data_IF_463972436595
#
_entry.id   IF_463972436595
#
_cell.length_a   1.000
_cell.length_b   1.000
_cell.length_c   1.000
_cell.angle_alpha   90.00
_cell.angle_beta   90.00
_cell.angle_gamma   90.00
#
_symmetry.space_group_name_H-M   'P 1'
#
loop_
_entity.id
_entity.type
_entity.pdbx_description
1 polymer ?
#
# COMPACT_ATOMS: atom_id res chain seq x y z
N UNK A 1 -18.64 83.76 1.32
CA UNK A 1 -19.12 83.77 2.55
C UNK A 1 -19.44 82.84 3.28
N UNK A 2 -18.83 82.44 3.95
CA UNK A 2 -18.41 81.80 5.35
C UNK A 2 -19.12 82.33 6.17
N UNK A 3 -19.44 81.03 6.99
CA UNK A 3 -18.92 80.62 8.42
C UNK A 3 -19.90 79.69 9.28
N UNK A 4 -18.69 78.44 9.18
CA UNK A 4 -17.80 78.32 10.76
C UNK A 4 -18.63 77.89 11.72
N UNK A 5 -18.29 76.99 12.25
CA UNK A 5 -18.74 76.06 13.53
C UNK A 5 -17.99 75.05 13.79
N UNK A 6 -16.71 74.14 14.20
CA UNK A 6 -15.74 74.61 15.73
C UNK A 6 -16.25 73.46 16.25
N UNK A 7 -15.20 72.29 16.94
CA UNK A 7 -14.51 71.60 18.11
C UNK A 7 -15.48 70.77 18.47
N UNK A 8 -15.05 69.51 19.21
CA UNK A 8 -13.14 69.13 19.51
C UNK A 8 -12.81 67.71 18.93
N UNK A 9 -11.14 67.91 19.15
CA UNK A 9 -10.96 66.40 18.83
C UNK A 9 -10.98 66.06 20.77
N UNK A 10 -11.21 64.76 20.57
CA UNK A 10 -10.96 63.59 21.57
C UNK A 10 -9.97 62.48 21.30
N UNK A 11 -8.62 62.51 21.79
CA UNK A 11 -7.49 61.59 21.91
C UNK A 11 -7.90 60.25 22.43
N UNK A 12 -8.16 59.38 21.81
CA UNK A 12 -7.89 57.63 22.43
C UNK A 12 -7.04 57.71 22.32
N UNK A 13 -6.08 56.73 22.93
CA UNK A 13 -5.07 55.87 22.88
C UNK A 13 -4.63 54.77 22.45
N UNK A 14 -4.63 53.89 21.10
CA UNK A 14 -4.22 53.28 20.51
C UNK A 14 -3.59 52.40 21.03
N UNK A 15 -4.13 50.99 22.11
CA UNK A 15 -3.65 50.08 22.31
C UNK A 15 -2.81 49.30 21.07
N UNK A 16 -1.92 49.02 20.80
CA UNK A 16 -1.06 48.30 19.71
C UNK A 16 -1.29 46.85 20.37
N UNK A 17 -2.81 46.10 20.32
CA UNK A 17 -2.05 44.24 20.20
C UNK A 17 -1.34 44.48 19.33
N UNK A 18 0.19 43.68 19.37
CA UNK A 18 0.97 43.39 19.08
C UNK A 18 0.43 42.43 17.87
N UNK A 19 -0.08 42.44 16.81
CA UNK A 19 -0.71 41.15 16.05
C UNK A 19 1.42 40.28 15.69
N UNK A 20 1.82 38.93 16.23
CA UNK A 20 2.55 38.18 15.84
C UNK A 20 2.27 37.66 14.33
N UNK A 21 3.30 37.93 13.63
CA UNK A 21 3.34 37.50 12.12
C UNK A 21 3.07 36.23 12.23
N UNK A 22 2.05 36.03 11.57
CA UNK A 22 0.79 34.97 11.39
C UNK A 22 2.22 34.23 10.09
N UNK A 23 3.26 33.63 9.86
CA UNK A 23 4.21 33.24 9.16
C UNK A 23 2.64 32.09 8.55
N UNK A 24 1.99 32.27 7.56
CA UNK A 24 1.18 31.02 6.56
C UNK A 24 2.18 31.07 5.76
N UNK A 25 2.76 30.00 5.69
CA UNK A 25 3.22 29.28 5.10
C UNK A 25 2.42 29.05 3.64
N UNK A 26 2.63 29.11 2.24
CA UNK A 26 1.63 29.61 1.85
C UNK A 26 2.17 27.78 0.36
N UNK A 27 1.67 26.86 1.09
CA UNK A 27 2.01 25.53 0.33
C UNK A 27 2.08 25.72 -1.43
N UNK A 28 2.80 25.81 -2.06
CA UNK A 28 2.84 26.07 -3.56
C UNK A 28 2.64 25.08 -4.30
N UNK A 29 1.92 24.12 -4.01
CA UNK A 29 0.94 23.15 -4.23
C UNK A 29 -0.37 23.45 -4.58
N UNK A 30 -0.11 23.20 -6.23
CA UNK A 30 -1.48 23.96 -6.48
C UNK A 30 -2.83 22.60 -6.79
N UNK A 31 -3.77 23.17 -6.37
CA UNK A 31 -5.47 22.22 -7.02
C UNK A 31 -5.93 22.82 -7.67
N UNK A 32 -5.77 22.90 -9.22
CA UNK A 32 -6.74 23.17 -9.84
C UNK A 32 -8.29 21.81 -10.20
N UNK A 33 -9.35 22.56 -10.57
CA UNK A 33 -10.79 21.83 -10.67
C UNK A 33 -11.56 22.11 -11.43
N UNK A 34 -11.28 20.63 -12.68
CA UNK A 34 -12.14 21.00 -14.06
C UNK A 34 -13.54 20.68 -13.47
N UNK A 35 -14.52 21.31 -13.54
CA UNK A 35 -16.27 20.65 -13.45
C UNK A 35 -16.62 19.64 -15.07
N UNK A 36 -17.54 18.75 -14.76
CA UNK A 36 -18.00 18.18 -15.50
C UNK A 36 -18.68 19.67 -16.36
N UNK A 37 -18.76 18.87 -17.58
CA UNK A 37 -19.53 19.79 -19.02
C UNK A 37 -20.77 19.98 -18.55
N UNK A 38 -21.60 21.08 -18.80
CA UNK A 38 -22.95 20.82 -18.74
C UNK A 38 -23.71 20.08 -19.75
N UNK A 39 -23.06 19.55 -20.52
CA UNK A 39 -23.47 19.35 -21.95
C UNK A 39 -23.42 17.47 -21.64
N UNK A 40 -22.60 17.08 -20.49
CA UNK A 40 -22.41 15.85 -20.34
C UNK A 40 -23.96 14.70 -20.22
N UNK A 41 -23.90 13.56 -20.88
CA UNK A 41 -24.80 13.12 -20.59
C UNK A 41 -25.49 12.81 -19.43
N UNK A 42 -24.44 12.70 -18.29
CA UNK A 42 -24.83 12.43 -16.58
C UNK A 42 -23.52 12.56 -16.11
N UNK A 43 -23.97 12.70 -14.68
CA UNK A 43 -23.14 13.27 -13.81
C UNK A 43 -22.58 12.38 -12.80
N UNK A 44 -21.17 12.11 -12.68
CA UNK A 44 -20.48 10.87 -11.96
C UNK A 44 -19.82 11.68 -10.84
N UNK A 45 -20.54 11.09 -9.52
CA UNK A 45 -20.54 11.60 -8.69
C UNK A 45 -18.73 11.35 -7.68
N UNK A 46 -18.39 10.74 -7.76
CA UNK A 46 -16.30 10.03 -7.82
C UNK A 46 -16.23 10.76 -8.41
N UNK A 47 -15.01 11.48 -7.85
CA UNK A 47 -14.21 13.09 -9.23
C UNK A 47 -12.99 12.12 -9.18
N UNK A 48 -12.12 12.18 -10.30
CA UNK A 48 -10.91 11.57 -10.99
C UNK A 48 -10.03 12.45 -10.11
N UNK A 49 -8.93 12.58 -9.69
CA UNK A 49 -7.87 12.89 -9.02
C UNK A 49 -6.42 12.92 -9.72
N UNK A 50 -5.99 13.53 -10.84
CA UNK A 50 -4.58 13.49 -11.34
C UNK A 50 -3.53 13.91 -10.51
N UNK A 51 -2.93 13.15 -9.92
CA UNK A 51 -2.06 13.23 -9.47
C UNK A 51 -0.42 13.62 -10.24
N UNK A 52 0.24 15.07 -10.12
CA UNK A 52 1.78 15.58 -10.56
C UNK A 52 2.48 15.66 -9.47
N UNK A 53 3.97 15.91 -9.96
CA UNK A 53 4.67 16.67 -9.05
C UNK A 53 5.93 17.24 -9.99
N UNK A 54 5.36 18.24 -10.97
CA UNK A 54 6.13 18.77 -11.95
C UNK A 54 7.59 19.04 -11.71
N UNK A 55 7.80 19.61 -11.08
CA UNK A 55 9.47 20.19 -10.07
C UNK A 55 9.93 19.33 -9.72
N UNK A 56 9.67 18.13 -9.29
CA UNK A 56 10.41 17.02 -8.83
C UNK A 56 10.74 16.13 -9.69
N UNK A 57 9.86 15.44 -10.55
CA UNK A 57 9.84 14.98 -11.79
C UNK A 57 10.24 15.23 -13.28
N UNK A 58 10.25 16.82 -13.30
CA UNK A 58 10.74 17.66 -14.45
C UNK A 58 9.85 17.15 -15.10
N UNK A 59 8.29 16.99 -15.21
CA UNK A 59 7.40 16.41 -15.87
C UNK A 59 6.29 17.69 -15.62
N UNK A 60 5.50 17.61 -17.33
CA UNK A 60 4.48 18.98 -17.06
C UNK A 60 3.58 18.71 -16.05
N UNK A 61 2.88 20.03 -15.60
CA UNK A 61 1.66 19.78 -14.85
C UNK A 61 0.57 19.25 -14.98
N UNK A 62 0.05 18.64 -14.38
CA UNK A 62 -1.10 17.66 -14.70
C UNK A 62 -2.52 18.46 -16.04
N UNK A 63 -2.33 19.66 -15.76
CA UNK A 63 -3.40 20.13 -17.10
C UNK A 63 -2.63 19.91 -18.33
N UNK A 64 -1.53 20.25 -18.73
CA UNK A 64 -0.76 19.62 -19.63
C UNK A 64 -0.74 18.26 -20.16
N UNK A 65 -0.02 17.61 -18.76
CA UNK A 65 0.28 16.22 -19.31
C UNK A 65 -0.94 15.19 -19.71
N UNK A 66 -1.71 15.65 -18.95
CA UNK A 66 -3.47 14.97 -19.11
C UNK A 66 -4.81 15.68 -19.72
N UNK A 67 -4.40 16.67 -21.18
CA UNK A 67 -4.94 17.95 -21.21
C UNK A 67 -6.50 16.64 -21.92
N UNK A 68 -6.15 16.42 -23.11
CA UNK A 68 -6.38 14.72 -23.49
C UNK A 68 -8.04 14.39 -22.74
N UNK A 69 -7.13 13.77 -21.55
CA UNK A 69 -7.60 12.71 -20.77
C UNK A 69 -8.53 13.87 -20.00
N UNK A 70 -8.55 14.86 -19.41
CA UNK A 70 -9.31 15.99 -18.67
C UNK A 70 -10.98 16.28 -19.32
N UNK A 71 -10.58 16.58 -20.92
CA UNK A 71 -11.32 16.90 -22.04
C UNK A 71 -12.08 15.98 -22.48
N UNK A 72 -11.66 14.45 -22.51
CA UNK A 72 -12.69 13.24 -22.41
C UNK A 72 -13.57 12.83 -21.64
N UNK A 73 -12.69 12.82 -20.28
CA UNK A 73 -13.86 13.16 -18.65
C UNK A 73 -14.59 14.01 -18.79
N UNK A 74 -14.50 15.20 -18.68
CA UNK A 74 -15.07 16.42 -18.31
C UNK A 74 -16.29 16.35 -19.25
N UNK A 75 -16.15 15.72 -20.70
CA UNK A 75 -17.69 15.53 -21.72
C UNK A 75 -18.17 14.17 -21.43
N UNK A 76 -17.85 13.18 -20.45
CA UNK A 76 -18.31 11.80 -19.85
C UNK A 76 -18.79 12.57 -18.99
N UNK A 77 -19.16 13.47 -18.24
CA UNK A 77 -19.50 13.99 -17.05
C UNK A 77 -18.65 13.81 -15.44
N UNK A 78 -17.50 13.37 -15.60
CA UNK A 78 -16.27 13.34 -14.41
C UNK A 78 -16.19 14.67 -14.04
N UNK A 79 -15.76 15.64 -12.71
CA UNK A 79 -15.25 15.98 -12.12
C UNK A 79 -13.77 15.33 -11.98
N UNK A 80 -12.94 16.63 -12.23
CA UNK A 80 -11.71 16.02 -12.35
C UNK A 80 -11.08 17.34 -11.40
N UNK A 81 -10.09 16.76 -10.52
CA UNK A 81 -9.28 17.36 -9.80
C UNK A 81 -7.36 17.39 -10.10
N UNK A 82 -7.37 18.14 -10.39
CA UNK A 82 -5.60 18.13 -10.97
C UNK A 82 -4.28 18.62 -9.79
N UNK A 83 -4.18 17.99 -9.05
CA UNK A 83 -3.49 18.02 -7.73
C UNK A 83 -1.61 18.15 -8.20
N UNK A 84 -0.97 19.04 -8.89
CA UNK A 84 0.12 19.54 -8.76
C UNK A 84 1.39 19.93 -7.50
N UNK A 85 1.52 18.44 -6.70
CA UNK A 85 2.83 18.91 -5.37
C UNK A 85 3.96 19.32 -5.61
N UNK A 86 4.47 20.58 -4.96
CA UNK A 86 5.78 20.99 -4.84
C UNK A 86 5.69 21.54 -3.09
N UNK A 87 5.99 20.15 -2.29
CA UNK A 87 6.12 20.79 -0.93
C UNK A 87 7.02 22.09 -0.35
N UNK A 88 6.15 22.53 0.69
CA UNK A 88 7.19 23.76 0.56
C UNK A 88 8.93 23.76 1.18
N UNK A 89 9.11 22.74 1.71
CA UNK A 89 10.53 21.82 2.27
C UNK A 89 11.26 21.86 0.88
N UNK A 90 12.24 22.52 0.68
CA UNK A 90 12.90 22.24 -0.08
C UNK A 90 13.94 20.47 -0.43
N UNK A 91 13.06 20.03 -1.41
CA UNK A 91 13.04 18.63 -1.81
C UNK A 91 14.24 18.09 -1.95
N UNK A 92 15.35 18.95 -1.97
CA UNK A 92 16.86 18.74 -1.89
C UNK A 92 17.73 18.86 -0.90
N UNK A 93 17.35 19.00 0.27
CA UNK A 93 17.63 19.01 1.26
C UNK A 93 17.27 17.87 2.35
N UNK A 94 16.09 16.73 1.85
CA UNK A 94 15.63 15.82 1.97
C UNK A 94 17.02 14.49 1.74
N UNK A 95 17.76 14.08 2.92
CA UNK A 95 18.46 13.05 2.53
C UNK A 95 17.76 11.76 2.01
N UNK A 96 16.80 11.62 2.75
CA UNK A 96 16.29 10.23 3.10
C UNK A 96 14.86 10.31 1.96
N UNK A 97 14.50 9.31 1.09
CA UNK A 97 13.82 9.38 0.57
C UNK A 97 12.34 9.25 1.21
N UNK A 98 12.43 7.95 2.36
CA UNK A 98 11.40 7.57 2.91
C UNK A 98 10.72 8.70 3.72
N UNK A 99 11.05 9.53 4.18
CA UNK A 99 10.86 11.01 4.51
C UNK A 99 10.65 12.15 3.37
N UNK A 100 10.73 11.57 2.38
CA UNK A 100 10.78 12.32 1.13
C UNK A 100 9.23 12.18 0.52
N UNK A 101 8.71 10.91 0.64
CA UNK A 101 7.68 10.46 0.47
C UNK A 101 6.55 11.03 1.31
N UNK A 102 7.20 10.86 2.58
CA UNK A 102 6.29 11.47 3.43
C UNK A 102 5.39 12.92 3.62
N UNK A 103 6.83 13.62 3.22
CA UNK A 103 6.72 14.91 2.84
C UNK A 103 5.49 15.29 1.82
N UNK A 104 5.44 14.35 0.37
CA UNK A 104 4.48 14.53 -0.47
C UNK A 104 3.20 14.29 0.12
N UNK A 105 3.05 12.64 0.64
CA UNK A 105 2.03 12.38 1.31
C UNK A 105 1.21 13.39 2.09
N UNK A 106 1.87 14.17 2.82
CA UNK A 106 1.34 15.13 4.00
C UNK A 106 0.90 16.27 2.66
N UNK A 107 1.81 16.94 2.08
CA UNK A 107 1.37 17.86 1.58
C UNK A 107 0.30 17.79 0.43
N UNK A 108 -0.08 17.03 -0.06
CA UNK A 108 -1.04 16.27 -0.78
C UNK A 108 -2.41 16.05 0.12
N UNK A 109 -2.24 15.34 1.29
CA UNK A 109 -3.23 15.60 2.27
C UNK A 109 -3.73 17.38 2.57
N UNK A 110 -2.84 17.58 2.86
CA UNK A 110 -2.90 19.42 3.17
C UNK A 110 -3.54 20.43 2.25
N UNK A 111 -2.96 19.74 1.05
CA UNK A 111 -3.60 20.57 -0.16
C UNK A 111 -5.22 20.01 -0.45
N UNK A 112 -5.35 18.88 -0.42
CA UNK A 112 -6.64 18.30 -0.51
C UNK A 112 -7.59 19.07 0.53
N UNK A 113 -7.45 18.90 1.75
CA UNK A 113 -8.08 19.29 2.50
C UNK A 113 -8.31 20.68 3.24
N UNK A 114 -7.39 22.06 2.46
CA UNK A 114 -7.29 23.57 2.55
C UNK A 114 -8.35 23.76 1.41
N UNK A 115 -8.72 22.76 0.21
CA UNK A 115 -9.37 23.81 -0.88
C UNK A 115 -10.82 23.27 -0.24
N UNK A 116 -11.04 22.68 0.72
CA UNK A 116 -12.80 22.73 0.88
C UNK A 116 -13.49 21.85 0.46
N UNK A 117 -12.71 21.12 -0.97
CA UNK A 117 -13.29 20.06 -1.80
C UNK A 117 -12.82 19.10 -1.77
N UNK A 118 -12.86 18.15 -0.55
CA UNK A 118 -12.77 16.69 0.14
C UNK A 118 -14.25 16.12 -0.57
N UNK A 119 -14.05 15.14 -1.75
CA UNK A 119 -14.94 14.43 -2.63
C UNK A 119 -15.44 13.74 -1.25
N UNK A 120 -17.22 13.87 -1.61
CA UNK A 120 -18.27 12.88 -0.98
C UNK A 120 -17.32 11.14 -1.03
N UNK A 121 -17.10 10.88 -2.02
CA UNK A 121 -16.66 9.59 -1.84
C UNK A 121 -14.92 9.58 -1.88
N UNK A 122 -14.54 8.87 -2.03
CA UNK A 122 -12.98 8.32 -1.76
C UNK A 122 -12.48 8.64 -4.03
N UNK A 123 -11.59 9.35 -3.90
CA UNK A 123 -11.59 9.62 -5.29
C UNK A 123 -10.82 8.75 -6.04
N UNK A 124 -10.93 8.53 -7.02
CA UNK A 124 -10.14 7.49 -8.42
C UNK A 124 -9.17 8.49 -8.64
N UNK A 125 -7.74 7.71 -8.86
CA UNK A 125 -6.67 8.37 -8.67
C UNK A 125 -6.02 7.76 -9.80
N UNK A 126 -5.43 9.10 -10.96
CA UNK A 126 -4.69 8.52 -12.06
C UNK A 126 -3.20 9.35 -12.05
N UNK A 127 -2.26 8.63 -12.10
CA UNK A 127 -1.44 9.19 -11.68
C UNK A 127 -0.12 8.50 -13.02
N UNK A 128 1.25 9.25 -12.84
CA UNK A 128 2.01 8.71 -14.09
C UNK A 128 3.31 8.88 -13.56
N UNK A 129 4.31 8.30 -14.43
CA UNK A 129 5.80 8.11 -14.28
C UNK A 129 6.25 8.19 -12.68
N UNK A 130 7.70 8.34 -12.35
CA UNK A 130 8.18 9.06 -11.15
C UNK A 130 6.44 9.35 -9.76
N UNK A 131 5.85 10.13 -10.19
CA UNK A 131 4.90 10.42 -9.37
C UNK A 131 3.48 9.11 -8.34
N UNK A 132 3.86 8.17 -9.57
CA UNK A 132 3.32 6.75 -8.80
C UNK A 132 3.66 6.43 -7.48
N UNK A 133 4.70 6.62 -7.18
CA UNK A 133 5.61 6.31 -5.86
C UNK A 133 4.66 7.45 -4.85
N UNK A 134 4.58 8.60 -5.25
CA UNK A 134 3.38 9.44 -4.08
C UNK A 134 1.98 8.62 -4.12
N UNK A 135 1.62 8.26 -4.91
CA UNK A 135 0.03 7.98 -4.92
C UNK A 135 0.32 6.80 -4.17
N UNK A 136 1.16 5.75 -4.17
CA UNK A 136 1.63 4.62 -3.58
C UNK A 136 1.49 4.60 -2.01
N UNK A 137 2.57 5.71 -1.85
CA UNK A 137 2.74 6.14 -0.35
C UNK A 137 1.05 7.03 0.00
N UNK A 138 0.64 7.66 -0.49
CA UNK A 138 -1.01 7.92 -0.26
C UNK A 138 -1.76 6.65 -0.18
N UNK A 139 -1.73 5.95 -0.89
CA UNK A 139 -2.89 5.10 -0.73
C UNK A 139 -2.76 3.92 0.04
N UNK A 140 -1.48 4.08 1.13
CA UNK A 140 -1.33 3.35 2.12
C UNK A 140 -1.43 3.82 3.49
N UNK A 141 -1.95 5.62 3.28
CA UNK A 141 -2.89 5.94 4.31
C UNK A 141 -4.03 5.85 4.19
N UNK A 142 -4.53 5.65 2.90
CA UNK A 142 -5.98 6.72 2.60
C UNK A 142 -6.73 5.70 1.13
N UNK A 143 -8.27 5.15 2.02
CA UNK A 143 -8.26 4.11 0.47
C UNK A 143 -8.73 5.30 -0.94
N UNK A 144 -8.83 4.82 -1.76
CA UNK A 144 -9.25 5.07 -2.88
C UNK A 144 -10.38 4.11 -3.55
N UNK A 145 -11.03 5.23 -4.58
CA UNK A 145 -11.81 4.08 -5.07
C UNK A 145 -11.52 3.23 -6.14
N UNK A 146 -10.47 4.03 -7.24
CA UNK A 146 -9.56 2.86 -7.88
C UNK A 146 -8.18 3.61 -8.25
N UNK A 147 -7.01 2.82 -8.46
CA UNK A 147 -5.69 3.94 -8.82
C UNK A 147 -5.25 3.08 -10.32
N UNK A 148 -5.38 4.28 -10.80
CA UNK A 148 -4.15 3.96 -12.29
C UNK A 148 -2.93 4.52 -12.22
N UNK A 149 -1.65 3.40 -12.06
CA UNK A 149 -0.76 4.35 -12.85
C UNK A 149 -0.02 4.13 -14.07
N UNK A 150 0.33 5.18 -14.96
CA UNK A 150 0.51 5.35 -16.04
C UNK A 150 2.17 5.17 -16.31
N UNK A 151 2.70 4.36 -17.13
CA UNK A 151 4.25 4.54 -17.19
C UNK A 151 4.72 4.21 -15.42
N UNK A 152 4.28 3.78 -14.92
CA UNK A 152 5.12 3.39 -13.05
C UNK A 152 6.45 2.97 -13.24
N UNK A 153 7.50 3.61 -12.40
CA UNK A 153 8.77 2.91 -12.45
C UNK A 153 8.86 1.30 -12.34
N UNK A 154 9.85 0.99 -13.06
CA UNK A 154 9.83 -0.99 -13.10
C UNK A 154 9.59 -1.19 -11.83
N UNK A 155 11.08 -0.69 -11.37
CA UNK A 155 11.05 -0.50 -9.74
C UNK A 155 11.68 0.41 -8.98
N UNK A 156 12.04 0.33 -7.45
CA UNK A 156 12.25 2.14 -6.92
C UNK A 156 14.05 1.59 -7.10
N UNK A 157 14.82 0.41 -7.03
CA UNK A 157 16.45 0.47 -6.96
C UNK A 157 16.64 0.72 -9.03
N UNK A 158 16.09 0.10 -9.94
CA UNK A 158 16.18 1.21 -11.31
C UNK A 158 16.02 2.24 -11.23
N UNK A 159 14.74 3.13 -11.11
CA UNK A 159 14.44 4.37 -10.89
C UNK A 159 15.72 5.56 -10.17
N UNK A 160 16.40 4.70 -9.17
CA UNK A 160 17.31 5.39 -8.55
C UNK A 160 18.69 5.52 -9.52
N UNK A 161 19.06 4.27 -10.33
CA UNK A 161 20.32 4.04 -11.28
C UNK A 161 19.87 5.06 -12.44
N UNK A 162 18.31 5.09 -13.38
CA UNK A 162 18.05 5.77 -14.00
C UNK A 162 18.55 7.41 -13.82
N UNK A 163 17.26 7.42 -12.73
CA UNK A 163 17.07 8.94 -12.16
C UNK A 163 17.84 9.33 -10.61
N UNK A 164 19.38 9.55 -10.88
CA UNK A 164 19.91 9.12 -8.93
C UNK A 164 19.34 10.71 -7.91
N UNK A 165 18.71 11.68 -8.83
CA UNK A 165 18.57 12.88 -8.42
C UNK A 165 16.85 12.81 -7.73
N UNK A 166 16.32 11.75 -7.85
CA UNK A 166 14.74 11.86 -7.32
C UNK A 166 14.60 10.71 -6.25
N UNK A 167 15.88 9.94 -5.74
CA UNK A 167 15.61 9.31 -4.97
C UNK A 167 17.00 9.45 -4.14
N UNK A 168 17.10 10.14 -3.19
CA UNK A 168 18.59 10.42 -2.27
C UNK A 168 19.29 9.10 -1.72
N UNK A 169 18.03 7.98 -1.07
CA UNK A 169 18.21 6.42 -0.23
C UNK A 169 17.69 6.11 -1.10
N UNK A 170 18.09 4.25 -0.52
CA UNK A 170 17.28 3.40 -0.85
C UNK A 170 15.76 3.56 -0.33
N UNK A 171 14.50 3.05 -1.21
CA UNK A 171 13.42 3.01 -0.88
C UNK A 171 13.11 1.84 -1.16
N UNK A 172 12.18 1.14 0.25
CA UNK A 172 11.22 -0.43 0.08
C UNK A 172 11.00 -0.16 -1.07
N UNK A 173 10.49 -1.33 -1.64
CA UNK A 173 9.14 -1.97 -2.57
C UNK A 173 7.79 -1.74 -1.92
N UNK A 174 6.79 -1.12 -2.65
CA UNK A 174 5.26 -1.02 -1.87
C UNK A 174 4.59 -2.65 -1.44
N UNK A 175 4.58 -2.89 -0.49
CA UNK A 175 4.23 -3.81 0.35
C UNK A 175 2.85 -3.79 1.01
N UNK A 176 1.98 -2.75 -0.05
CA UNK A 176 0.13 -3.11 0.37
C UNK A 176 -0.61 -3.64 -0.41
N UNK A 177 -1.41 -4.31 -0.03
CA UNK A 177 -2.36 -4.80 -0.72
C UNK A 177 -3.57 -4.36 -0.82
N UNK A 178 -3.86 -3.42 -2.11
CA UNK A 178 -4.85 -2.47 -2.37
C UNK A 178 -6.56 -3.19 -2.33
N UNK A 179 -7.25 -2.78 -1.58
CA UNK A 179 -8.50 -2.98 -1.30
C UNK A 179 -9.51 -2.74 -2.46
N UNK A 180 -8.36 -2.32 -3.64
CA UNK A 180 -9.62 -1.67 -4.04
C UNK A 180 -9.07 -1.71 -5.88
N UNK A 181 -9.39 -1.87 -6.82
CA UNK A 181 -9.24 -1.97 -8.30
C UNK A 181 -7.80 -0.94 -8.55
N UNK A 182 -6.57 -1.75 -8.91
CA UNK A 182 -5.54 -1.21 -9.25
C UNK A 182 -5.11 -1.58 -10.94
N UNK A 183 -4.88 -0.83 -11.63
CA UNK A 183 -4.74 -0.71 -13.06
C UNK A 183 -3.18 -0.20 -13.44
N UNK A 184 -2.45 -1.08 -13.67
CA UNK A 184 -0.94 -0.41 -14.53
C UNK A 184 -1.27 -0.43 -16.18
N UNK A 185 -0.47 0.76 -16.65
CA UNK A 185 -0.68 0.77 -18.05
C UNK A 185 0.51 1.61 -19.00
N UNK A 186 0.73 1.26 -19.50
CA UNK A 186 2.07 1.12 -20.45
C UNK A 186 1.54 1.86 -21.88
N UNK A 187 2.51 3.10 -22.05
CA UNK A 187 2.43 3.89 -23.71
C UNK A 187 3.55 3.26 -24.30
N UNK A 188 3.42 3.29 -25.42
CA UNK A 188 4.15 2.65 -26.66
C UNK A 188 5.48 3.13 -26.62
N UNK A 189 5.46 4.69 -26.40
CA UNK A 189 6.20 5.25 -25.99
C UNK A 189 7.47 5.00 -25.32
N UNK A 190 7.18 4.42 -23.52
CA UNK A 190 7.80 4.13 -22.36
C UNK A 190 8.10 2.29 -23.22
N UNK A 191 7.31 1.90 -23.62
CA UNK A 191 8.00 0.50 -23.59
C UNK A 191 9.11 0.20 -24.88
N UNK A 192 8.79 1.41 -26.08
CA UNK A 192 10.08 1.42 -26.65
C UNK A 192 11.05 2.04 -26.38
N UNK A 193 11.38 2.97 -25.58
CA UNK A 193 12.63 3.36 -24.62
C UNK A 193 13.11 2.09 -23.72
N UNK A 194 12.23 1.43 -23.14
CA UNK A 194 12.68 0.28 -22.44
C UNK A 194 13.41 -0.97 -23.13
N UNK A 195 12.97 -1.04 -24.04
CA UNK A 195 13.55 -1.90 -25.23
C UNK A 195 14.38 -1.60 -25.77
N UNK A 196 14.83 -0.16 -26.36
CA UNK A 196 16.41 0.41 -26.86
C UNK A 196 17.49 0.64 -25.07
N UNK A 197 16.60 0.41 -24.23
CA UNK A 197 17.53 0.25 -22.72
C UNK A 197 18.01 -1.27 -22.63
N UNK A 198 17.65 -1.92 -23.18
CA UNK A 198 17.93 -3.38 -22.85
C UNK A 198 17.04 -3.70 -21.94
N UNK A 199 16.09 -3.06 -21.51
CA UNK A 199 15.57 -3.61 -20.04
C UNK A 199 14.66 -5.44 -20.59
N UNK A 200 14.58 -5.93 -19.79
CA UNK A 200 14.07 -7.44 -19.90
C UNK A 200 12.40 -7.06 -19.94
N UNK A 201 11.81 -7.93 -20.99
CA UNK A 201 10.40 -7.75 -21.01
C UNK A 201 10.08 -8.34 -19.75
N UNK A 202 10.57 -9.16 -18.82
CA UNK A 202 9.85 -9.67 -17.47
C UNK A 202 10.17 -8.58 -16.19
N UNK A 203 11.15 -7.83 -16.46
CA UNK A 203 10.76 -6.75 -15.67
C UNK A 203 10.14 -5.63 -15.77
N UNK A 204 10.18 -5.13 -16.70
CA UNK A 204 8.26 -4.52 -16.88
C UNK A 204 7.54 -5.05 -16.79
N UNK A 205 7.05 -6.15 -16.80
CA UNK A 205 5.83 -6.56 -16.41
C UNK A 205 5.95 -7.61 -15.07
N UNK A 206 6.03 -7.37 -14.65
CA UNK A 206 6.75 -7.75 -13.10
C UNK A 206 5.78 -8.12 -12.52
N UNK A 207 4.62 -7.43 -12.20
CA UNK A 207 3.74 -7.03 -11.52
C UNK A 207 2.49 -8.16 -12.02
N UNK A 208 2.52 -7.60 -13.93
CA UNK A 208 1.50 -8.73 -14.72
C UNK A 208 1.88 -10.12 -14.41
N UNK A 209 2.73 -10.25 -14.51
CA UNK A 209 3.10 -12.16 -14.10
C UNK A 209 3.01 -12.84 -13.48
N UNK A 210 3.69 -11.67 -11.71
CA UNK A 210 3.60 -11.97 -10.83
C UNK A 210 1.60 -12.40 -10.60
N UNK A 211 1.14 -11.92 -11.00
CA UNK A 211 -0.37 -11.69 -10.79
C UNK A 211 -1.05 -12.94 -11.82
N UNK A 212 -0.44 -12.79 -13.24
CA UNK A 212 -0.53 -14.03 -13.95
C UNK A 212 -0.59 -15.95 -12.96
N UNK A 213 1.27 -15.91 -12.81
CA UNK A 213 0.94 -17.10 -11.74
C UNK A 213 -0.12 -17.21 -10.57
N UNK A 214 -0.03 -16.39 -10.19
CA UNK A 214 -1.04 -16.56 -8.78
C UNK A 214 -2.72 -16.83 -9.51
N UNK A 215 -2.77 -16.30 -10.54
CA UNK A 215 -3.97 -16.68 -11.17
C UNK A 215 -3.90 -17.72 -12.12
N UNK A 216 -3.32 -18.26 -12.70
CA UNK A 216 -3.06 -19.76 -13.62
C UNK A 216 -4.01 -18.84 -14.88
N UNK A 217 -4.05 -17.74 -15.28
CA UNK A 217 -4.82 -17.17 -15.99
C UNK A 217 -3.65 -16.10 -17.21
N UNK A 218 -3.92 -15.86 -18.15
CA UNK A 218 -3.31 -14.87 -18.81
C UNK A 218 -4.09 -13.78 -19.00
N UNK A 219 -3.11 -12.60 -18.19
CA UNK A 219 -3.92 -11.27 -17.88
C UNK A 219 -3.75 -10.24 -18.67
N UNK A 220 -5.08 -9.35 -19.21
CA UNK A 220 -4.86 -8.68 -20.53
C UNK A 220 -3.97 -7.75 -20.14
N UNK A 221 -2.70 -7.31 -20.97
CA UNK A 221 -1.77 -6.02 -20.97
C UNK A 221 -2.53 -4.93 -20.88
N UNK A 222 -1.94 -4.01 -20.32
CA UNK A 222 -3.21 -2.53 -20.98
C UNK A 222 -1.85 -1.71 -21.77
N UNK A 223 -1.74 -1.86 -22.56
CA UNK A 223 -0.92 -0.93 -23.53
C UNK A 223 -2.10 0.35 -24.69
N UNK A 224 -1.42 1.31 -24.31
CA UNK A 224 -2.18 2.09 -25.62
C UNK A 224 -0.96 2.95 -26.34
N UNK A 225 -1.25 2.97 -27.55
CA UNK A 225 -0.46 3.84 -28.85
C UNK A 225 -0.82 5.55 -28.91
N UNK A 226 -1.88 5.54 -28.40
CA UNK A 226 -2.57 6.96 -28.73
C UNK A 226 -2.95 7.24 -26.91
N UNK A 227 -3.19 8.71 -26.94
CA UNK A 227 -3.69 9.41 -25.55
C UNK A 227 -5.03 9.47 -25.62
N UNK A 228 -6.00 9.41 -26.58
CA UNK A 228 -7.26 9.76 -26.83
C UNK A 228 -7.63 7.54 -26.55
N UNK A 229 -7.25 7.01 -26.95
CA UNK A 229 -7.27 5.63 -26.87
C UNK A 229 -7.17 5.07 -25.53
N UNK A 230 -6.21 5.57 -24.49
CA UNK A 230 -5.58 5.58 -23.20
C UNK A 230 -6.71 6.24 -22.58
N UNK A 231 -7.53 7.05 -22.86
CA UNK A 231 -8.71 7.44 -22.01
C UNK A 231 -9.82 6.96 -22.07
N UNK A 232 -10.24 6.43 -23.37
CA UNK A 232 -11.70 5.75 -23.69
C UNK A 232 -11.42 4.15 -23.17
N UNK A 233 -10.16 4.07 -23.07
CA UNK A 233 -9.99 2.25 -22.60
C UNK A 233 -10.05 2.60 -20.52
N UNK A 234 -9.44 3.51 -20.32
CA UNK A 234 -9.51 3.60 -18.47
C UNK A 234 -11.30 4.21 -18.37
N UNK A 235 -12.01 4.58 -19.47
CA UNK A 235 -13.42 4.81 -19.02
C UNK A 235 -13.99 3.61 -19.10
N UNK A 236 -13.97 2.84 -20.07
CA UNK A 236 -14.19 1.38 -20.43
C UNK A 236 -14.21 0.08 -19.32
N UNK A 237 -13.09 0.36 -18.37
CA UNK A 237 -12.54 -0.06 -17.35
C UNK A 237 -13.43 0.69 -15.77
N UNK A 238 -12.86 2.02 -16.05
CA UNK A 238 -13.99 2.33 -14.89
C UNK A 238 -15.22 2.06 -14.59
N UNK A 239 -16.19 1.69 -15.82
CA UNK A 239 -17.39 1.57 -15.72
C UNK A 239 -17.58 0.11 -15.95
N UNK A 240 -16.50 -0.87 -15.82
CA UNK A 240 -16.47 -2.09 -15.92
C UNK A 240 -16.65 -2.70 -14.13
N UNK A 241 -15.07 -2.09 -13.91
CA UNK A 241 -14.46 -2.60 -12.26
C UNK A 241 -15.09 -1.52 -10.56
N UNK A 242 -15.30 -0.29 -11.46
CA UNK A 242 -15.82 0.81 -10.57
C UNK A 242 -17.43 0.34 -9.94
N UNK A 243 -17.79 0.22 -11.19
CA UNK A 243 -19.60 -0.04 -11.51
C UNK A 243 -19.97 1.23 -11.33
N UNK A 244 -21.06 1.86 -12.27
CA UNK A 244 -21.81 2.66 -12.04
C UNK A 244 -22.98 2.38 -10.64
N UNK A 245 -23.43 2.83 -9.63
CA UNK A 245 -23.61 2.30 -8.81
C UNK A 245 -25.41 2.80 -9.39
N UNK A 246 -25.93 1.66 -9.87
CA UNK A 246 -26.99 1.95 -10.44
C UNK A 246 -27.64 0.73 -10.99
N UNK A 247 -27.02 -0.72 -10.56
CA UNK A 247 -27.62 -2.11 -11.17
C UNK A 247 -26.79 -3.01 -10.61
N UNK A 248 -26.38 -3.60 -9.24
CA UNK A 248 -26.33 -3.77 -8.43
C UNK A 248 -27.65 -4.25 -7.36
N UNK A 249 -28.75 -4.78 -8.19
CA UNK A 249 -29.92 -5.20 -7.64
C UNK A 249 -29.94 -6.45 -8.13
N UNK A 250 -30.05 -7.64 -7.59
CA UNK A 250 -30.87 -8.85 -8.06
C UNK A 250 -28.91 -9.93 -7.89
N UNK A 251 -28.28 -10.40 -7.37
CA UNK A 251 -28.16 -11.63 -7.60
C UNK A 251 -28.33 -12.83 -6.27
N UNK A 252 -28.92 -13.91 -6.43
CA UNK A 252 -29.68 -14.83 -5.32
C UNK A 252 -29.51 -15.31 -4.50
N UNK A 253 -29.39 -14.83 -2.86
CA UNK A 253 -29.16 -15.37 -2.13
C UNK A 253 -29.78 -17.00 -2.48
N UNK A 254 -29.09 -18.08 -2.44
CA UNK A 254 -30.00 -19.49 -2.49
C UNK A 254 -29.37 -19.93 -1.08
N UNK A 255 -30.10 -20.85 -0.11
CA UNK A 255 -30.45 -21.12 1.39
C UNK A 255 -29.48 -22.65 1.62
N UNK A 256 -28.23 -22.22 2.19
CA UNK A 256 -28.46 -23.60 3.31
C UNK A 256 -28.77 -23.49 4.74
N UNK A 257 -30.13 -23.48 4.98
CA UNK A 257 -30.49 -23.55 6.14
C UNK A 257 -30.61 -25.05 6.28
N UNK A 258 -30.93 -25.55 7.44
CA UNK A 258 -30.96 -26.69 8.20
C UNK A 258 -29.68 -27.89 8.41
N UNK A 259 -29.51 -27.63 9.43
CA UNK A 259 -29.57 -28.96 10.39
C UNK A 259 -28.37 -29.08 12.01
N UNK A 260 -28.94 -29.06 13.01
CA UNK A 260 -30.00 -29.89 13.71
C UNK A 260 -29.56 -29.69 15.28
N UNK A 261 -30.17 -28.93 16.38
CA UNK A 261 -30.20 -29.55 17.78
C UNK A 261 -29.06 -29.70 18.69
N UNK A 262 -28.94 -28.75 19.68
CA UNK A 262 -28.95 -28.58 21.16
C UNK A 262 -28.05 -29.78 21.49
N UNK A 263 -27.33 -30.55 22.49
CA UNK A 263 -26.95 -30.98 23.68
C UNK A 263 -26.16 -30.26 24.51
N UNK A 264 -26.10 -30.66 25.91
CA UNK A 264 -25.84 -30.04 27.34
C UNK A 264 -24.56 -30.17 27.84
N UNK A 265 -24.02 -29.26 28.42
CA UNK A 265 -23.23 -29.61 29.85
C UNK A 265 -21.91 -30.93 29.78
N UNK A 266 -20.83 -30.77 30.41
CA UNK A 266 -20.09 -31.23 31.54
C UNK A 266 -18.53 -31.05 31.29
N UNK A 267 -18.39 -30.11 32.12
CA UNK A 267 -16.92 -29.79 32.54
C UNK A 267 -15.83 -31.19 33.53
N UNK A 268 -14.96 -31.89 32.54
CA UNK A 268 -14.12 -32.39 33.91
C UNK A 268 -12.62 -32.34 32.97
N UNK A 269 -12.04 -31.63 33.94
CA UNK A 269 -10.52 -31.78 33.86
C UNK A 269 -9.71 -33.05 34.14
N UNK A 270 -8.97 -33.64 33.52
CA UNK A 270 -7.78 -34.52 33.51
C UNK A 270 -6.68 -34.90 32.83
N UNK A 271 -5.59 -34.82 33.54
CA UNK A 271 -4.15 -34.90 32.98
C UNK A 271 -3.71 -36.43 32.57
N UNK A 272 -3.30 -36.23 31.63
CA UNK A 272 -2.75 -37.59 31.03
C UNK A 272 -0.91 -37.56 30.36
N UNK A 273 0.18 -37.37 31.02
CA UNK A 273 1.49 -37.41 30.06
C UNK A 273 1.43 -39.02 30.07
N UNK A 274 1.18 -39.54 28.18
CA UNK A 274 1.51 -40.58 28.03
C UNK A 274 2.14 -40.69 26.66
N UNK A 275 2.82 -42.41 26.80
CA UNK A 275 4.27 -42.40 26.33
C UNK A 275 3.72 -42.20 24.58
N UNK A 276 4.91 -41.36 23.85
CA UNK A 276 4.80 -41.24 21.89
C UNK A 276 5.10 -42.84 21.70
N UNK A 277 4.01 -43.47 20.95
CA UNK A 277 4.83 -44.64 19.79
C UNK A 277 5.16 -44.14 18.70
N UNK A 278 6.21 -44.59 18.30
CA UNK A 278 7.13 -43.89 17.12
C UNK A 278 6.86 -44.19 15.79
N UNK A 279 5.45 -44.79 15.75
CA UNK A 279 5.41 -45.07 14.14
C UNK A 279 3.47 -44.71 14.12
N UNK A 280 3.01 -43.92 14.91
CA UNK A 280 1.78 -43.61 14.84
C UNK A 280 1.20 -41.95 14.63
N UNK A 281 0.89 -41.69 13.71
CA UNK A 281 0.55 -40.40 13.84
C UNK A 281 -0.62 -39.97 14.50
N UNK A 282 -0.59 -38.68 15.02
CA UNK A 282 -1.00 -37.92 16.02
C UNK A 282 -2.34 -38.16 15.61
N UNK A 283 -3.62 -38.33 16.79
CA UNK A 283 -4.88 -38.53 16.78
C UNK A 283 -5.45 -36.94 16.18
N UNK A 284 -5.25 -35.79 16.37
CA UNK A 284 -5.73 -34.69 15.48
C UNK A 284 -5.01 -34.35 13.96
N UNK A 285 -4.66 -35.50 13.71
CA UNK A 285 -4.12 -35.60 12.60
C UNK A 285 -4.83 -36.44 11.36
N UNK A 286 -5.50 -37.24 12.22
CA UNK A 286 -6.47 -38.44 11.68
C UNK A 286 -7.33 -38.54 11.91
N UNK A 287 -8.04 -37.71 12.43
CA UNK A 287 -9.25 -37.13 13.14
C UNK A 287 -9.66 -35.83 12.33
N UNK A 288 -8.82 -34.93 11.21
CA UNK A 288 -9.12 -33.66 10.00
C UNK A 288 -8.71 -34.21 9.46
N UNK A 289 -8.73 -33.36 8.36
CA UNK A 289 -8.24 -33.53 6.51
C UNK A 289 -7.07 -32.61 6.10
N UNK A 290 -6.20 -33.74 6.83
CA UNK A 290 -4.73 -32.82 7.16
C UNK A 290 -4.04 -34.07 6.16
N UNK A 291 -3.35 -33.53 5.22
CA UNK A 291 -2.30 -33.90 4.25
C UNK A 291 -1.43 -33.59 4.08
N UNK A 292 -0.47 -34.29 3.96
CA UNK A 292 1.43 -34.13 3.97
C UNK A 292 1.43 -34.36 2.81
N UNK A 293 2.41 -32.79 2.40
CA UNK A 293 2.44 -32.45 0.77
C UNK A 293 3.92 -32.36 0.63
N UNK A 294 4.45 -33.47 0.81
CA UNK A 294 6.25 -33.81 0.69
C UNK A 294 6.41 -32.90 -0.81
N UNK A 295 7.76 -32.06 -0.88
CA UNK A 295 8.28 -30.96 -1.74
C UNK A 295 6.97 -30.07 -2.19
N UNK A 296 6.02 -29.55 -1.38
CA UNK A 296 5.72 -28.47 -1.40
C UNK A 296 6.13 -27.31 -0.71
N UNK A 297 6.71 -26.15 -1.51
CA UNK A 297 7.68 -25.25 -0.57
C UNK A 297 6.48 -23.83 -0.17
N UNK A 298 5.04 -23.86 -0.45
CA UNK A 298 4.33 -22.87 0.40
C UNK A 298 3.54 -23.85 1.93
N UNK A 299 3.03 -24.87 1.09
CA UNK A 299 2.16 -25.47 2.17
C UNK A 299 2.82 -27.24 1.84
N UNK A 300 3.78 -27.15 2.85
CA UNK A 300 3.87 -28.91 3.30
C UNK A 300 3.28 -30.00 4.26
N UNK A 301 1.92 -29.46 4.31
CA UNK A 301 1.01 -29.76 5.43
C UNK A 301 -0.32 -28.94 4.97
N UNK A 302 -1.64 -29.45 4.32
CA UNK A 302 -2.68 -28.98 3.97
C UNK A 302 -3.34 -28.55 5.50
N UNK A 303 -4.00 -27.63 5.31
CA UNK A 303 -4.40 -26.66 7.20
C UNK A 303 -6.05 -26.75 6.76
N UNK A 304 -6.75 -27.35 7.46
CA UNK A 304 -8.36 -27.51 7.64
C UNK A 304 -8.95 -25.86 8.44
N UNK A 305 -9.81 -25.23 7.36
CA UNK A 305 -10.08 -23.70 8.33
C UNK A 305 -10.95 -23.92 9.34
N UNK A 306 -11.42 -24.88 9.95
CA UNK A 306 -12.42 -25.21 10.91
C UNK A 306 -11.37 -25.44 12.33
N UNK A 307 -10.15 -25.86 12.07
CA UNK A 307 -9.39 -26.28 13.02
C UNK A 307 -8.42 -25.13 13.83
N UNK A 308 -8.20 -23.43 12.85
CA UNK A 308 -7.62 -22.43 12.56
C UNK A 308 -8.87 -21.91 13.53
N UNK A 309 -8.39 -21.27 14.48
CA UNK A 309 -9.01 -19.97 15.05
C UNK A 309 -7.81 -18.47 14.98
N UNK A 310 -8.47 -17.74 14.51
CA UNK A 310 -8.11 -16.25 13.60
C UNK A 310 -8.59 -15.12 14.39
N UNK A 311 -7.66 -14.18 14.85
CA UNK A 311 -7.61 -13.17 15.34
C UNK A 311 -6.44 -11.91 15.44
N UNK A 312 -7.34 -10.98 14.98
CA UNK A 312 -6.57 -9.61 14.42
C UNK A 312 -6.08 -8.70 15.62
N UNK A 313 -5.09 -8.68 15.86
CA UNK A 313 -4.67 -7.87 17.06
C UNK A 313 -4.01 -6.36 16.21
N UNK A 314 -3.67 -5.65 17.34
CA UNK A 314 -2.78 -4.07 17.01
C UNK A 314 -1.49 -4.39 17.25
N UNK A 315 -0.86 -4.38 16.50
CA UNK A 315 1.34 -4.59 16.51
C UNK A 315 1.33 -3.60 17.87
N UNK A 316 2.42 -4.75 18.45
CA UNK A 316 3.10 -3.70 19.36
C UNK A 316 4.99 -4.08 18.94
N UNK A 317 5.19 -2.57 19.32
CA UNK A 317 7.07 -2.28 19.16
C UNK A 317 6.92 -0.96 18.84
N UNK A 318 8.07 -0.68 18.73
CA UNK A 318 8.81 0.72 18.04
C UNK A 318 8.45 0.84 16.59
N UNK A 319 7.17 1.16 16.25
CA UNK A 319 6.84 0.97 15.02
C UNK A 319 6.05 2.33 14.78
N UNK A 320 6.16 2.86 13.40
CA UNK A 320 5.27 4.09 13.20
C UNK A 320 3.68 4.73 13.31
N UNK A 321 3.27 5.11 13.23
CA UNK A 321 1.58 5.55 13.38
C UNK A 321 0.74 4.30 12.97
N UNK A 322 0.94 3.43 11.98
CA UNK A 322 0.02 2.47 10.88
C UNK A 322 0.35 1.62 12.07
N UNK A 323 1.27 1.15 12.51
CA UNK A 323 1.33 -0.22 13.35
C UNK A 323 0.55 -0.09 14.76
N UNK A 324 0.62 0.83 15.26
CA UNK A 324 -0.30 1.13 16.88
C UNK A 324 -2.09 1.30 16.45
N UNK A 325 -2.21 1.92 14.92
CA UNK A 325 -3.10 2.52 14.65
C UNK A 325 -4.60 1.01 13.57
N UNK A 326 -3.62 0.24 13.09
CA UNK A 326 -4.40 -0.91 12.07
C UNK A 326 -4.10 -2.05 12.76
N UNK A 327 -5.00 -3.30 12.96
CA UNK A 327 -4.93 -4.58 13.08
C UNK A 327 -4.33 -5.34 12.23
N UNK A 328 -3.19 -5.28 12.04
CA UNK A 328 -2.44 -5.76 10.68
C UNK A 328 -1.59 -6.92 11.33
N UNK A 329 -1.54 -7.56 12.80
CA UNK A 329 -1.00 -8.31 13.24
C UNK A 329 -1.97 -9.59 13.37
N UNK A 330 -1.79 -10.84 13.08
CA UNK A 330 -2.64 -11.89 12.24
C UNK A 330 -1.80 -12.78 14.07
N UNK A 331 -3.06 -13.30 15.25
CA UNK A 331 -3.09 -14.35 15.61
C UNK A 331 -3.70 -15.56 15.09
N UNK A 332 -2.61 -16.71 15.14
CA UNK A 332 -3.44 -17.99 14.35
C UNK A 332 -2.96 -18.88 15.98
N UNK A 333 -4.63 -19.42 15.83
CA UNK A 333 -4.08 -20.54 16.75
C UNK A 333 -4.65 -22.07 16.22
N UNK A 334 -4.01 -23.13 16.50
CA UNK A 334 -4.30 -24.24 16.26
C UNK A 334 -5.40 -25.04 16.69
N UNK A 335 -6.73 -25.53 16.62
CA UNK A 335 -7.50 -25.63 17.81
C UNK A 335 -7.28 -27.37 18.59
N UNK A 336 -6.82 -28.21 17.70
CA UNK A 336 -6.82 -29.79 18.07
C UNK A 336 -5.18 -29.68 18.64
N UNK A 337 -4.23 -28.85 18.51
CA UNK A 337 -2.80 -29.01 18.69
C UNK A 337 -2.58 -27.59 19.99
N UNK A 338 -3.70 -26.89 20.35
CA UNK A 338 -3.39 -25.41 21.23
C UNK A 338 -2.36 -25.20 20.22
N UNK A 339 -1.30 -25.18 19.46
CA UNK A 339 -0.36 -24.05 18.86
C UNK A 339 -1.08 -22.71 18.65
N UNK A 340 -0.24 -21.63 18.97
CA UNK A 340 -0.71 -20.45 18.79
C UNK A 340 0.58 -19.79 17.77
N UNK A 341 0.03 -19.24 16.95
CA UNK A 341 1.34 -18.27 16.46
C UNK A 341 0.92 -16.93 16.05
N UNK A 342 1.73 -16.13 16.26
CA UNK A 342 1.35 -14.31 15.96
C UNK A 342 2.86 -14.04 14.57
N UNK A 343 1.94 -13.57 13.76
CA UNK A 343 2.78 -12.87 12.31
C UNK A 343 2.49 -11.64 12.33
N UNK A 344 3.15 -10.66 12.25
CA UNK A 344 3.73 -8.97 12.14
C UNK A 344 4.74 -9.04 11.25
N UNK A 345 4.90 -9.44 10.45
CA UNK A 345 6.11 -9.01 9.21
C UNK A 345 5.51 -8.13 8.16
N UNK A 346 4.48 -7.94 7.31
CA UNK A 346 4.14 -6.73 6.37
C UNK A 346 3.28 -5.71 7.20
N UNK A 347 2.94 -5.11 6.23
CA UNK A 347 1.77 -3.85 7.01
C UNK A 347 0.25 -4.34 6.56
N UNK A 348 0.29 -5.19 5.60
CA UNK A 348 -1.00 -5.86 4.56
C UNK A 348 -1.42 -7.08 5.79
N UNK A 349 -2.14 -6.85 6.03
CA UNK A 349 -3.28 -7.67 6.66
C UNK A 349 -3.23 -9.20 6.60
N UNK A 350 -3.67 -9.30 5.00
CA UNK A 350 -4.26 -10.47 4.26
C UNK A 350 -2.61 -11.19 3.65
N UNK A 351 -1.63 -10.43 3.27
CA UNK A 351 -0.34 -10.96 3.38
C UNK A 351 0.31 -11.83 4.67
N UNK A 352 0.05 -10.99 5.85
CA UNK A 352 -0.19 -11.55 7.26
C UNK A 352 -0.36 -12.50 7.74
N UNK A 353 -1.77 -13.18 7.09
CA UNK A 353 -2.86 -14.42 7.42
C UNK A 353 -2.08 -15.12 6.42
N UNK A 354 -1.48 -15.07 5.16
CA UNK A 354 -1.21 -16.35 4.51
C UNK A 354 0.13 -16.35 5.36
N UNK A 355 0.85 -15.75 5.51
CA UNK A 355 1.75 -15.95 6.29
C UNK A 355 2.10 -16.86 7.65
N UNK A 356 0.84 -16.02 8.04
CA UNK A 356 0.52 -16.99 9.48
C UNK A 356 0.37 -18.66 9.16
N UNK A 357 -0.78 -18.36 8.25
CA UNK A 357 -0.92 -20.14 7.80
C UNK A 357 0.27 -20.98 7.21
N UNK A 358 1.20 -19.98 6.50
CA UNK A 358 2.43 -20.99 5.87
C UNK A 358 3.03 -21.05 7.29
N UNK A 359 3.40 -20.95 8.43
CA UNK A 359 4.17 -20.73 9.16
C UNK A 359 3.27 -22.09 10.09
N UNK A 360 2.05 -21.91 10.23
CA UNK A 360 1.25 -22.70 11.03
C UNK A 360 1.87 -24.40 9.91
N UNK A 361 1.45 -24.09 9.07
CA UNK A 361 1.85 -25.92 8.48
C UNK A 361 2.82 -26.28 8.16
N UNK A 362 4.51 -25.56 8.39
CA UNK A 362 5.43 -25.82 8.85
C UNK A 362 5.28 -26.45 10.22
N UNK A 363 5.12 -25.52 11.39
CA UNK A 363 5.20 -25.91 12.77
C UNK A 363 4.08 -27.54 12.85
N UNK A 364 2.79 -27.27 12.35
CA UNK A 364 2.31 -28.79 12.11
C UNK A 364 2.72 -30.03 11.98
N UNK A 365 3.67 -29.70 10.38
CA UNK A 365 4.40 -30.85 9.94
C UNK A 365 5.35 -31.44 10.59
N UNK A 366 5.94 -30.23 11.35
CA UNK A 366 7.19 -30.82 12.16
C UNK A 366 6.71 -31.93 13.48
N UNK A 367 5.32 -31.35 13.76
CA UNK A 367 4.83 -32.18 15.00
C UNK A 367 4.55 -33.49 14.70
N UNK A 368 4.10 -33.87 13.22
CA UNK A 368 3.48 -35.04 12.60
C UNK A 368 4.76 -36.14 12.27
N UNK A 369 5.96 -35.37 11.74
CA UNK A 369 7.23 -35.97 11.68
C UNK A 369 8.50 -36.07 12.42
N UNK A 370 8.11 -35.09 13.68
CA UNK A 370 9.10 -35.47 14.58
C UNK A 370 10.32 -34.87 14.67
N UNK A 371 11.43 -34.94 15.52
CA UNK A 371 12.78 -33.47 15.12
C UNK A 371 13.80 -34.49 13.83
N UNK A 372 13.51 -35.75 13.61
CA UNK A 372 13.95 -36.47 12.68
C UNK A 372 13.67 -35.67 11.23
N UNK A 373 12.08 -35.46 11.06
CA UNK A 373 11.60 -35.16 9.40
C UNK A 373 11.99 -33.66 9.54
N UNK A 374 12.26 -32.79 9.58
CA UNK A 374 13.09 -31.65 9.62
C UNK A 374 13.20 -31.20 7.97
N UNK A 375 12.36 -30.41 7.49
CA UNK A 375 12.49 -30.97 5.27
C UNK A 375 13.44 -30.22 5.71
N UNK A 376 14.10 -30.43 4.32
CA UNK A 376 15.11 -29.63 3.27
C UNK A 376 15.25 -28.04 3.76
N UNK A 377 13.79 -27.55 3.65
CA UNK A 377 13.11 -26.56 3.52
C UNK A 377 13.83 -25.77 4.86
N UNK A 378 13.72 -26.61 5.78
CA UNK A 378 13.44 -25.76 7.23
C UNK A 378 15.00 -25.70 7.67
N UNK A 379 16.38 -26.54 6.73
CA UNK A 379 17.54 -25.90 7.03
C UNK A 379 17.83 -24.77 6.09
N UNK A 380 16.76 -24.90 5.26
CA UNK A 380 17.18 -23.74 4.19
C UNK A 380 16.71 -22.22 4.75
N UNK A 381 15.69 -21.97 5.25
CA UNK A 381 14.96 -21.08 5.90
C UNK A 381 15.76 -21.10 7.24
N UNK A 382 16.07 -21.40 8.22
CA UNK A 382 16.85 -21.65 9.35
C UNK A 382 18.39 -20.88 8.90
N UNK A 383 18.96 -21.26 7.95
CA UNK A 383 20.34 -21.04 6.85
C UNK A 383 19.80 -19.42 6.73
N UNK A 384 19.05 -19.02 5.78
CA UNK A 384 18.56 -17.58 5.69
C UNK A 384 18.36 -16.48 6.88
N UNK A 385 17.65 -17.37 7.63
CA UNK A 385 17.26 -16.36 8.63
C UNK A 385 18.79 -16.14 10.01
N UNK A 386 19.77 -17.13 9.86
CA UNK A 386 20.84 -17.49 10.39
C UNK A 386 21.69 -16.21 9.73
N UNK A 387 21.73 -16.32 8.36
CA UNK A 387 22.64 -15.48 8.04
C UNK A 387 22.36 -13.59 8.04
N UNK A 388 20.70 -13.82 8.07
CA UNK A 388 20.46 -12.08 8.24
C UNK A 388 20.76 -11.76 9.55
N UNK A 389 20.76 -12.59 10.17
CA UNK A 389 21.19 -12.43 11.77
C UNK A 389 22.31 -11.83 12.21
N UNK A 390 23.02 -12.93 11.32
CA UNK A 390 24.51 -12.81 11.59
C UNK A 390 25.07 -11.50 10.58
N UNK A 391 24.45 -10.84 9.26
CA UNK A 391 24.53 -9.99 8.76
C UNK A 391 24.38 -8.16 9.45
N UNK A 392 23.45 -8.21 10.43
CA UNK A 392 22.69 -7.65 11.18
C UNK A 392 23.73 -7.22 12.04
N UNK A 393 24.21 -7.88 12.71
CA UNK A 393 25.20 -8.60 14.17
C UNK A 393 26.75 -7.53 13.78
N UNK A 394 27.19 -8.18 12.44
CA UNK A 394 28.76 -7.78 11.52
C UNK A 394 28.30 -6.30 11.37
N UNK A 395 27.40 -5.60 10.66
CA UNK A 395 26.67 -4.46 10.99
C UNK A 395 26.55 -4.09 12.12
N UNK A 396 26.48 -4.01 12.82
CA UNK A 396 26.08 -3.31 14.32
C UNK A 396 27.49 -3.48 14.80
N UNK A 397 28.29 -4.47 14.74
CA UNK A 397 30.12 -4.28 15.15
C UNK A 397 30.61 -3.25 14.55
N UNK A 398 30.74 -3.08 13.07
CA UNK A 398 31.17 -2.24 12.10
C UNK A 398 30.79 -0.45 12.03
N UNK A 399 29.55 -0.64 12.98
CA UNK A 399 29.07 0.84 13.33
C UNK A 399 29.37 1.39 14.62
N UNK A 400 29.50 0.49 15.92
CA UNK A 400 29.87 0.42 16.91
C UNK A 400 32.06 0.58 16.61
N UNK A 401 32.24 0.13 16.32
CA UNK A 401 33.89 0.09 15.51
C UNK A 401 34.26 1.42 15.17
N UNK A 402 33.72 2.10 14.20
CA UNK A 402 33.80 3.45 13.46
C UNK A 402 33.12 4.64 14.46
N UNK A 403 32.53 3.88 15.27
CA UNK A 403 32.11 5.23 16.40
C UNK A 403 33.20 5.49 17.40
N UNK A 404 34.02 3.35 17.52
CA UNK A 404 35.11 4.36 18.28
C UNK A 404 36.33 4.97 17.75
N UNK A 405 36.61 4.45 16.86
CA UNK A 405 36.91 5.14 15.44
C UNK A 405 37.47 6.35 15.75
N UNK A 406 36.28 7.41 15.69
CA UNK A 406 35.69 8.28 15.62
C UNK A 406 35.88 9.40 16.66
N UNK A 407 35.96 8.75 18.08
CA UNK A 407 36.28 9.24 19.40
C UNK A 407 37.56 9.20 19.74
N UNK A 408 38.22 8.11 19.12
CA UNK A 408 40.28 8.19 19.25
C UNK A 408 40.47 9.28 18.15
N UNK A 409 39.57 9.67 17.47
CA UNK A 409 40.39 10.63 16.39
C UNK A 409 40.03 12.08 16.98
N UNK A 410 39.15 12.34 17.56
CA UNK A 410 38.77 14.03 18.10
C UNK A 410 39.18 13.73 19.44
N UNK A 411 39.63 13.14 19.92
CA UNK A 411 40.46 12.96 21.21
C UNK A 411 42.29 13.39 21.55
N UNK A 412 42.70 13.14 20.39
CA UNK A 412 44.14 13.92 19.33
C UNK A 412 44.01 15.48 18.83
#
# INVERSE_FOLDING_TARGET
MLRLAAIPLSLRSATRLASAPRLSCRLKSTLTVVPASSSAPREVPTPLLFLTASKWTSSPPAPEAYSEWIQHFSAQGYESLLLDLDPDQPVSELKDSAKLMEVFEKDAIDTLRQSGKTPPFPPIMITGGPASLIAQTYVSSRPLTALQLIDPPINNAYLRKDRPKLLPTELAEFDFEATFPVRVVWSDTELQRQQQQGVPWYDVHRIEHEREEDADESLDRYTFADTKQGALDTQEWLEGEVGVLGDQATSPLEDVASSFETESDSDSAGEAAGMRNADALPEWFVAGEYTLQPGSRKYPLTLDERDLAEKFVRGSGPGGQAINKLSTNVQLTHLPTGTRLTCQETRSRDRNRELARRRMSLVLEKLVRGESGGSRIDRTIEKERRKKSNKKKKQKRRQRDKQLESQTTTAE
#
